data_IF_440048222834
#
_entry.id   IF_440048222834
#
_cell.length_a   1.000
_cell.length_b   1.000
_cell.length_c   1.000
_cell.angle_alpha   90.00
_cell.angle_beta   90.00
_cell.angle_gamma   90.00
#
_symmetry.space_group_name_H-M   'P 1'
#
loop_
_entity.id
_entity.type
_entity.pdbx_description
1 polymer ?
#
# COMPACT_ATOMS: atom_id res chain seq x y z
N UNK A 1 -95.44 62.24 -120.84
CA UNK A 1 -95.31 63.53 -121.03
C UNK A 1 -96.39 64.66 -120.82
N UNK A 2 -96.06 65.50 -120.80
CA UNK A 2 -96.59 66.64 -119.83
C UNK A 2 -96.40 67.89 -120.84
N UNK A 3 -97.06 68.87 -121.43
CA UNK A 3 -96.84 70.36 -121.75
C UNK A 3 -97.04 71.08 -120.95
N UNK A 4 -96.10 71.94 -120.70
CA UNK A 4 -96.18 73.26 -119.82
C UNK A 4 -96.90 73.88 -120.06
N UNK A 5 -97.55 74.91 -118.72
CA UNK A 5 -98.72 75.65 -118.72
C UNK A 5 -99.13 76.74 -119.61
N UNK A 6 -97.97 77.12 -119.91
CA UNK A 6 -97.75 78.30 -121.17
C UNK A 6 -97.66 77.75 -122.42
N UNK A 7 -98.18 76.60 -122.63
CA UNK A 7 -97.79 75.79 -124.06
C UNK A 7 -96.56 75.79 -124.56
N UNK A 8 -95.17 76.10 -124.17
CA UNK A 8 -94.21 76.88 -124.94
C UNK A 8 -93.23 75.48 -124.95
N UNK A 9 -93.48 74.42 -124.23
CA UNK A 9 -92.41 73.32 -123.58
C UNK A 9 -93.08 71.72 -123.82
N UNK A 10 -92.78 71.10 -124.37
CA UNK A 10 -93.39 69.53 -124.46
C UNK A 10 -92.40 69.01 -123.48
N UNK A 11 -92.62 68.42 -122.58
CA UNK A 11 -91.83 67.90 -121.90
C UNK A 11 -91.96 66.28 -121.98
N UNK A 12 -90.90 65.35 -122.02
CA UNK A 12 -90.96 63.79 -122.27
C UNK A 12 -90.01 63.16 -120.79
N UNK A 13 -90.32 62.18 -120.17
CA UNK A 13 -89.35 61.43 -119.39
C UNK A 13 -89.44 59.98 -119.94
N UNK A 14 -88.24 59.32 -120.20
CA UNK A 14 -88.42 57.98 -120.03
C UNK A 14 -87.99 57.41 -118.74
N UNK A 15 -88.16 56.12 -118.73
CA UNK A 15 -88.18 54.92 -117.46
C UNK A 15 -87.17 54.97 -117.20
N UNK A 16 -85.79 55.60 -117.48
CA UNK A 16 -84.68 56.00 -117.30
C UNK A 16 -84.03 57.28 -116.54
N UNK A 17 -85.50 57.81 -116.06
CA UNK A 17 -85.50 59.24 -115.86
C UNK A 17 -84.91 60.88 -116.73
N UNK A 18 -84.73 60.08 -118.39
CA UNK A 18 -83.85 61.16 -118.73
C UNK A 18 -85.39 62.23 -119.22
N UNK A 19 -84.63 63.79 -119.04
CA UNK A 19 -86.06 64.43 -119.27
C UNK A 19 -85.77 64.85 -120.37
N UNK A 20 -86.44 65.03 -121.88
CA UNK A 20 -86.37 65.72 -122.91
C UNK A 20 -87.49 67.17 -122.63
N UNK A 21 -86.94 68.48 -123.34
CA UNK A 21 -87.31 69.33 -123.42
C UNK A 21 -87.66 70.19 -124.52
N UNK A 22 -88.70 70.16 -125.16
CA UNK A 22 -89.19 70.55 -126.74
C UNK A 22 -89.66 71.30 -126.83
N UNK A 23 -88.67 72.53 -127.88
CA UNK A 23 -90.09 73.87 -127.79
C UNK A 23 -90.61 73.76 -128.49
N UNK A 24 -91.77 74.13 -128.49
CA UNK A 24 -93.20 73.98 -128.98
C UNK A 24 -93.10 75.05 -129.91
N UNK A 25 -92.73 75.61 -131.43
CA UNK A 25 -92.97 76.56 -133.06
C UNK A 25 -93.77 76.25 -133.70
N UNK A 26 -94.84 77.52 -133.98
CA UNK A 26 -96.06 77.28 -134.92
C UNK A 26 -95.34 77.50 -136.11
N UNK A 27 -96.16 76.94 -137.16
CA UNK A 27 -95.67 76.69 -138.55
C UNK A 27 -94.98 77.67 -139.64
N UNK A 28 -95.09 78.88 -138.88
CA UNK A 28 -94.29 79.67 -138.92
C UNK A 28 -93.11 80.35 -138.14
N UNK A 29 -92.51 79.53 -137.77
CA UNK A 29 -91.03 79.93 -136.71
C UNK A 29 -91.59 81.08 -135.36
N UNK A 30 -92.50 81.56 -135.03
CA UNK A 30 -92.73 82.57 -134.23
C UNK A 30 -93.50 81.91 -133.38
N UNK A 31 -92.92 82.27 -131.89
CA UNK A 31 -93.11 81.71 -130.83
C UNK A 31 -94.87 82.00 -130.47
N UNK A 32 -95.51 81.41 -129.79
CA UNK A 32 -96.83 81.62 -129.12
C UNK A 32 -96.17 83.19 -127.91
N UNK A 33 -97.42 83.56 -128.12
CA UNK A 33 -97.46 84.77 -127.37
C UNK A 33 -98.30 84.55 -126.25
N UNK A 34 -97.54 85.15 -124.68
CA UNK A 34 -98.26 85.09 -123.28
C UNK A 34 -99.99 85.20 -122.75
N UNK A 35 -100.27 84.54 -122.14
CA UNK A 35 -101.29 84.88 -121.85
C UNK A 35 -101.07 84.94 -120.13
N UNK A 36 -101.53 86.27 -119.40
CA UNK A 36 -101.22 87.28 -118.57
C UNK A 36 -101.23 85.87 -117.18
N UNK A 37 -100.17 86.61 -116.09
CA UNK A 37 -99.99 86.32 -114.68
C UNK A 37 -101.21 86.11 -113.96
N UNK A 38 -101.78 84.57 -113.23
CA UNK A 38 -102.99 84.43 -112.84
C UNK A 38 -102.17 84.12 -111.22
N UNK A 39 -102.40 85.52 -110.68
CA UNK A 39 -102.54 85.43 -109.10
C UNK A 39 -103.11 84.77 -108.23
N UNK A 40 -102.38 83.78 -107.64
CA UNK A 40 -103.13 82.41 -107.06
C UNK A 40 -103.45 83.52 -105.90
N UNK A 41 -104.65 83.04 -104.82
CA UNK A 41 -105.37 84.34 -103.50
C UNK A 41 -104.52 83.04 -102.66
N UNK A 42 -104.08 84.24 -101.57
CA UNK A 42 -103.45 83.52 -100.14
C UNK A 42 -104.94 83.16 -99.45
N UNK A 43 -105.96 83.42 -100.06
CA UNK A 43 -107.18 83.16 -99.40
C UNK A 43 -107.71 81.57 -99.54
N UNK A 44 -107.12 80.70 -98.34
CA UNK A 44 -107.69 79.29 -98.20
C UNK A 44 -109.44 79.10 -97.94
N UNK A 45 -110.60 79.01 -98.83
CA UNK A 45 -111.59 79.05 -97.81
C UNK A 45 -111.68 77.83 -97.40
N UNK A 46 -111.82 78.01 -96.05
CA UNK A 46 -112.26 76.69 -95.08
C UNK A 46 -113.81 77.23 -94.57
N UNK A 47 -114.29 76.27 -94.57
CA UNK A 47 -116.04 76.19 -94.12
C UNK A 47 -115.71 76.89 -91.68
N UNK A 48 -116.85 77.84 -91.79
CA UNK A 48 -116.71 78.31 -90.56
C UNK A 48 -116.61 76.76 -89.65
N UNK A 49 -116.96 75.64 -89.74
CA UNK A 49 -116.55 74.25 -89.01
C UNK A 49 -115.56 74.23 -89.16
N UNK A 50 -114.93 74.12 -90.13
CA UNK A 50 -113.46 73.30 -90.25
C UNK A 50 -112.79 74.73 -89.57
N UNK A 51 -112.99 75.88 -88.88
CA UNK A 51 -112.06 76.88 -88.62
C UNK A 51 -112.61 76.42 -87.44
N UNK A 52 -113.94 76.34 -86.87
CA UNK A 52 -113.85 76.01 -85.23
C UNK A 52 -113.48 74.78 -85.06
N UNK A 53 -113.41 73.35 -85.74
CA UNK A 53 -112.75 72.36 -85.44
C UNK A 53 -111.36 72.34 -84.83
N UNK A 54 -110.70 73.13 -85.78
CA UNK A 54 -109.43 73.47 -86.08
C UNK A 54 -108.83 74.31 -84.82
N UNK A 55 -109.99 75.80 -84.69
CA UNK A 55 -109.43 75.86 -83.08
C UNK A 55 -109.71 75.47 -82.04
N UNK A 56 -110.73 74.54 -82.38
CA UNK A 56 -111.02 73.54 -80.46
C UNK A 56 -109.89 72.51 -80.61
N UNK A 57 -109.36 71.65 -81.51
CA UNK A 57 -108.43 71.03 -81.97
C UNK A 57 -106.48 71.81 -81.29
N UNK A 58 -106.86 72.81 -81.46
CA UNK A 58 -105.24 74.03 -81.81
C UNK A 58 -105.94 74.13 -79.95
N UNK A 59 -106.47 74.31 -79.22
CA UNK A 59 -107.13 74.60 -77.62
C UNK A 59 -106.53 73.43 -77.12
N UNK A 60 -107.43 71.99 -77.22
CA UNK A 60 -106.79 71.07 -76.65
C UNK A 60 -105.45 70.65 -76.88
N UNK A 61 -104.67 70.80 -78.26
CA UNK A 61 -103.42 70.89 -77.71
C UNK A 61 -102.58 71.71 -77.26
N UNK A 62 -102.78 72.95 -76.95
CA UNK A 62 -102.58 73.90 -75.94
C UNK A 62 -102.55 73.32 -74.63
N UNK A 63 -103.80 73.32 -74.16
CA UNK A 63 -104.05 72.79 -73.07
C UNK A 63 -103.29 71.02 -72.54
N UNK A 64 -102.96 70.44 -73.24
CA UNK A 64 -102.29 69.18 -73.37
C UNK A 64 -100.72 69.21 -73.60
N UNK A 65 -100.06 70.42 -74.10
CA UNK A 65 -98.96 71.06 -73.49
C UNK A 65 -98.43 71.59 -72.05
N UNK A 66 -99.64 72.58 -71.87
CA UNK A 66 -99.52 72.59 -70.74
C UNK A 66 -99.94 71.72 -69.58
N UNK A 67 -100.15 70.53 -69.64
CA UNK A 67 -100.29 69.67 -68.64
C UNK A 67 -99.27 68.38 -69.09
N UNK A 68 -98.59 68.45 -70.08
CA UNK A 68 -97.03 67.80 -70.45
C UNK A 68 -96.28 68.57 -69.43
N UNK A 69 -95.90 69.98 -69.82
CA UNK A 69 -95.14 70.93 -68.69
C UNK A 69 -95.34 70.42 -67.30
N UNK A 70 -96.76 70.82 -66.91
CA UNK A 70 -96.82 70.72 -65.64
C UNK A 70 -96.22 69.28 -65.06
N UNK A 71 -96.84 68.06 -65.80
CA UNK A 71 -96.63 66.80 -65.81
C UNK A 71 -95.22 66.62 -65.43
N UNK A 72 -94.31 67.32 -66.81
CA UNK A 72 -92.28 66.72 -66.56
C UNK A 72 -91.82 67.66 -65.33
N UNK A 73 -92.68 68.95 -65.23
CA UNK A 73 -91.96 69.62 -64.13
C UNK A 73 -92.14 69.37 -62.52
N UNK A 74 -93.30 68.45 -62.76
CA UNK A 74 -93.94 67.21 -61.35
C UNK A 74 -93.16 66.03 -61.35
N UNK A 75 -92.75 65.44 -62.55
CA UNK A 75 -91.97 64.43 -62.47
C UNK A 75 -90.31 64.90 -61.88
N UNK A 76 -89.68 65.89 -62.42
CA UNK A 76 -88.42 66.64 -61.97
C UNK A 76 -88.27 67.12 -60.33
N UNK A 77 -89.14 67.39 -60.11
CA UNK A 77 -89.37 67.47 -58.86
C UNK A 77 -89.57 66.50 -57.68
N UNK A 78 -90.18 65.33 -58.08
CA UNK A 78 -90.36 64.08 -57.59
C UNK A 78 -88.91 63.26 -57.96
N UNK A 79 -88.38 63.60 -59.04
CA UNK A 79 -87.03 62.49 -58.94
C UNK A 79 -85.76 63.65 -58.17
N UNK A 80 -85.65 65.37 -58.18
CA UNK A 80 -84.65 65.61 -56.93
C UNK A 80 -85.25 65.62 -56.19
N UNK A 81 -86.72 65.38 -55.43
CA UNK A 81 -86.64 64.74 -53.95
C UNK A 81 -86.26 63.69 -54.10
N UNK A 82 -86.21 62.87 -54.39
CA UNK A 82 -85.97 61.28 -54.21
C UNK A 82 -83.94 61.30 -53.76
N UNK A 83 -83.69 61.70 -55.03
CA UNK A 83 -82.27 61.98 -55.23
C UNK A 83 -81.84 62.68 -54.06
N UNK A 84 -82.00 63.85 -53.39
CA UNK A 84 -82.14 64.70 -52.31
C UNK A 84 -81.96 63.51 -51.18
N UNK A 85 -83.03 63.41 -50.93
CA UNK A 85 -83.81 62.21 -49.82
C UNK A 85 -82.66 60.92 -49.66
N UNK A 86 -82.09 60.11 -51.08
CA UNK A 86 -81.35 59.29 -51.49
C UNK A 86 -79.92 59.40 -51.05
N UNK A 87 -79.73 60.89 -51.20
CA UNK A 87 -78.50 61.35 -50.86
C UNK A 87 -77.91 61.61 -49.59
N UNK A 88 -79.37 62.35 -48.65
CA UNK A 88 -79.30 62.27 -47.43
C UNK A 88 -79.40 60.99 -46.96
N UNK A 89 -79.92 59.92 -47.01
CA UNK A 89 -79.98 58.58 -46.42
C UNK A 89 -78.62 57.95 -46.16
N UNK A 90 -77.76 58.09 -47.69
CA UNK A 90 -76.24 57.87 -47.79
C UNK A 90 -75.17 58.38 -47.10
N UNK A 91 -75.34 59.97 -46.62
CA UNK A 91 -74.36 60.87 -45.96
C UNK A 91 -74.78 60.99 -44.35
N UNK A 92 -75.98 60.29 -44.20
CA UNK A 92 -76.16 59.65 -42.39
C UNK A 92 -75.47 58.36 -42.29
N UNK A 93 -75.53 57.83 -43.17
CA UNK A 93 -74.95 56.36 -43.02
C UNK A 93 -73.44 56.14 -43.20
N UNK A 94 -72.93 57.13 -43.51
CA UNK A 94 -71.40 56.86 -43.80
C UNK A 94 -71.15 57.66 -42.47
N UNK A 95 -71.54 58.71 -41.98
CA UNK A 95 -71.75 59.40 -40.88
C UNK A 95 -71.80 58.43 -39.67
N UNK A 96 -72.86 57.76 -39.74
CA UNK A 96 -73.12 56.78 -38.80
C UNK A 96 -71.66 55.84 -38.53
N UNK A 97 -71.50 55.16 -39.99
CA UNK A 97 -70.12 54.23 -39.74
C UNK A 97 -68.78 55.01 -39.58
N UNK A 98 -68.66 56.18 -39.95
CA UNK A 98 -66.87 56.91 -39.33
C UNK A 98 -67.30 57.15 -38.61
N UNK A 99 -68.46 57.39 -36.82
CA UNK A 99 -68.85 57.21 -36.08
C UNK A 99 -68.50 56.20 -35.23
N UNK A 100 -69.03 54.97 -35.50
CA UNK A 100 -68.79 53.53 -35.19
C UNK A 100 -67.36 53.32 -35.49
N UNK A 101 -66.78 53.76 -36.00
CA UNK A 101 -65.68 53.27 -36.52
C UNK A 101 -64.65 54.01 -35.80
N UNK A 102 -65.15 55.26 -35.59
CA UNK A 102 -63.83 55.92 -34.35
C UNK A 102 -64.32 56.02 -32.69
N UNK A 103 -65.28 54.90 -32.94
CA UNK A 103 -65.43 54.55 -31.63
C UNK A 103 -64.76 53.43 -30.95
N UNK A 104 -64.95 52.29 -32.24
CA UNK A 104 -64.50 50.93 -32.35
C UNK A 104 -62.63 51.25 -32.00
N UNK A 105 -61.95 52.36 -32.75
CA UNK A 105 -60.33 52.33 -32.88
C UNK A 105 -60.25 53.18 -31.74
N UNK A 106 -61.10 53.93 -30.81
CA UNK A 106 -61.28 53.98 -29.48
C UNK A 106 -60.78 53.23 -28.55
N UNK A 107 -61.94 52.15 -28.34
CA UNK A 107 -61.94 51.21 -27.71
C UNK A 107 -61.07 50.07 -27.83
N UNK A 108 -60.58 49.96 -28.66
CA UNK A 108 -59.34 48.88 -29.28
C UNK A 108 -58.07 49.56 -28.70
N UNK A 109 -57.70 50.57 -28.67
CA UNK A 109 -56.86 51.57 -28.04
C UNK A 109 -56.27 51.59 -26.78
N UNK A 110 -57.85 51.62 -26.10
CA UNK A 110 -57.82 51.83 -24.44
C UNK A 110 -57.46 50.22 -24.36
N UNK A 111 -58.12 49.06 -24.53
CA UNK A 111 -57.63 47.56 -24.21
C UNK A 111 -56.46 47.45 -24.85
N UNK A 112 -55.91 47.41 -26.01
CA UNK A 112 -54.52 47.37 -25.74
C UNK A 112 -53.65 47.79 -25.10
N UNK A 113 -53.73 49.47 -24.28
CA UNK A 113 -53.19 50.41 -23.41
C UNK A 113 -53.57 49.08 -22.09
N UNK A 114 -54.26 48.92 -21.86
CA UNK A 114 -55.02 47.99 -20.59
C UNK A 114 -54.38 47.10 -20.39
N UNK A 115 -54.27 46.04 -21.72
CA UNK A 115 -53.45 44.45 -21.66
C UNK A 115 -51.93 44.79 -21.68
N UNK A 116 -51.30 46.14 -21.96
CA UNK A 116 -49.73 46.47 -21.84
C UNK A 116 -49.22 46.86 -20.79
N UNK A 117 -50.05 47.46 -20.19
CA UNK A 117 -50.24 47.61 -18.83
C UNK A 117 -50.45 46.02 -17.62
N UNK A 118 -51.18 45.25 -17.98
CA UNK A 118 -51.04 43.80 -17.51
C UNK A 118 -50.11 42.99 -17.70
N UNK A 119 -49.73 42.97 -18.77
CA UNK A 119 -48.49 42.23 -18.99
C UNK A 119 -46.96 42.99 -18.66
N UNK A 120 -47.00 44.25 -18.62
CA UNK A 120 -45.70 44.87 -17.97
C UNK A 120 -45.73 44.49 -16.65
N UNK A 121 -46.60 44.52 -15.65
CA UNK A 121 -46.99 43.89 -14.00
C UNK A 121 -46.92 42.72 -14.25
N UNK A 122 -47.17 41.96 -14.98
CA UNK A 122 -47.10 40.36 -14.70
C UNK A 122 -45.44 39.87 -15.27
N UNK A 123 -45.04 40.92 -16.31
CA UNK A 123 -43.56 40.78 -16.23
C UNK A 123 -42.90 40.97 -15.12
N UNK A 124 -42.94 41.95 -14.64
CA UNK A 124 -42.63 42.61 -13.97
C UNK A 124 -42.44 41.47 -12.35
N UNK A 125 -43.79 41.04 -12.00
CA UNK A 125 -43.42 40.39 -10.65
C UNK A 125 -42.89 38.57 -11.41
N UNK A 126 -42.63 38.47 -12.40
CA UNK A 126 -42.24 37.12 -12.50
C UNK A 126 -40.80 37.44 -12.24
N UNK A 127 -40.13 38.86 -13.11
CA UNK A 127 -39.01 38.87 -12.67
C UNK A 127 -38.50 39.17 -11.18
N UNK A 128 -39.36 39.57 -10.00
CA UNK A 128 -39.09 39.99 -8.98
C UNK A 128 -39.22 38.54 -8.43
N UNK A 129 -39.96 37.64 -8.51
CA UNK A 129 -39.84 35.90 -8.00
C UNK A 129 -39.04 35.46 -8.59
N UNK A 130 -38.69 35.52 -9.46
CA UNK A 130 -37.32 35.02 -10.28
C UNK A 130 -36.01 35.43 -8.99
N UNK A 131 -35.74 37.05 -9.29
CA UNK A 131 -34.65 37.70 -8.72
C UNK A 131 -34.79 37.03 -7.37
N UNK A 132 -35.86 36.87 -6.47
CA UNK A 132 -35.42 36.47 -5.16
C UNK A 132 -35.56 34.85 -5.36
N UNK A 133 -36.13 33.69 -5.59
CA UNK A 133 -35.76 32.74 -5.88
C UNK A 133 -34.00 32.41 -6.28
N UNK A 134 -33.57 32.96 -6.86
CA UNK A 134 -32.08 33.37 -7.60
C UNK A 134 -31.33 33.33 -5.90
N UNK A 135 -31.48 34.66 -5.24
CA UNK A 135 -30.74 34.89 -3.95
C UNK A 135 -31.21 34.38 -2.96
N UNK A 136 -32.18 32.87 -2.89
CA UNK A 136 -32.86 32.69 -2.13
C UNK A 136 -31.73 31.17 -2.32
N UNK A 137 -31.58 30.86 -3.32
CA UNK A 137 -30.91 29.35 -3.83
C UNK A 137 -29.32 29.59 -3.50
N UNK A 138 -28.87 30.50 -3.89
CA UNK A 138 -27.45 31.59 -3.69
C UNK A 138 -27.14 31.35 -2.15
N UNK A 139 -28.05 31.51 -1.19
CA UNK A 139 -27.59 32.03 -0.08
C UNK A 139 -28.23 30.36 0.83
N UNK A 140 -28.73 29.65 0.44
CA UNK A 140 -28.91 28.19 0.59
C UNK A 140 -27.67 27.53 0.22
N UNK A 141 -27.24 27.48 -0.89
CA UNK A 141 -25.89 27.09 -1.40
C UNK A 141 -24.54 27.46 -0.62
N UNK A 142 -24.98 28.71 -0.25
CA UNK A 142 -24.11 29.21 0.62
C UNK A 142 -23.53 28.58 1.77
N UNK A 143 -24.87 28.82 2.56
CA UNK A 143 -24.75 28.28 3.78
C UNK A 143 -24.50 26.64 4.18
N UNK A 144 -24.98 25.17 3.00
CA UNK A 144 -24.16 24.69 2.92
C UNK A 144 -23.27 24.40 2.71
N UNK A 145 -22.22 24.89 1.92
CA UNK A 145 -20.62 24.66 1.41
C UNK A 145 -20.03 25.50 2.76
N UNK A 146 -20.56 26.48 3.81
CA UNK A 146 -19.85 26.93 5.02
C UNK A 146 -19.72 25.65 5.76
N UNK A 147 -20.91 25.01 5.97
CA UNK A 147 -21.29 23.60 6.87
C UNK A 147 -20.46 22.64 6.75
N UNK A 148 -20.29 22.10 5.22
CA UNK A 148 -19.62 21.59 4.82
C UNK A 148 -18.37 21.69 5.15
N UNK A 149 -17.79 22.98 4.91
CA UNK A 149 -16.14 23.00 5.05
C UNK A 149 -15.75 23.23 6.70
N UNK A 150 -17.18 23.72 7.92
CA UNK A 150 -16.71 23.60 9.16
C UNK A 150 -16.77 22.00 9.55
N UNK A 151 -17.63 21.07 8.99
CA UNK A 151 -17.39 19.54 8.76
C UNK A 151 -16.14 18.77 8.27
N UNK A 152 -15.26 19.53 7.48
CA UNK A 152 -14.40 19.00 6.68
C UNK A 152 -13.44 19.15 7.88
N UNK A 153 -12.92 20.84 8.38
CA UNK A 153 -12.34 21.23 9.18
C UNK A 153 -12.51 20.15 10.59
N UNK A 154 -13.37 19.91 11.03
CA UNK A 154 -13.47 19.31 11.96
C UNK A 154 -12.63 18.24 12.09
N UNK A 155 -13.38 17.42 10.22
CA UNK A 155 -12.59 15.85 10.67
C UNK A 155 -10.92 15.97 10.06
N UNK A 156 -10.48 16.66 9.77
CA UNK A 156 -8.80 17.45 9.19
C UNK A 156 -8.07 17.24 10.75
N UNK A 157 -9.08 18.05 11.70
CA UNK A 157 -8.36 18.20 13.29
C UNK A 157 -8.67 16.89 13.71
N UNK A 158 -9.30 16.34 13.79
CA UNK A 158 -9.94 15.53 14.67
C UNK A 158 -8.64 13.98 14.34
N UNK A 159 -8.98 14.13 12.97
CA UNK A 159 -7.68 12.97 12.24
C UNK A 159 -6.28 12.86 12.29
N UNK A 160 -5.68 14.48 12.18
CA UNK A 160 -4.34 14.59 12.59
C UNK A 160 -4.29 14.55 14.31
N UNK A 161 -5.31 14.95 15.02
CA UNK A 161 -4.82 14.58 16.59
C UNK A 161 -5.05 12.80 16.94
N UNK A 162 -5.63 11.90 15.97
CA UNK A 162 -5.74 10.70 16.01
C UNK A 162 -4.45 10.63 15.83
N UNK A 163 -3.55 10.92 14.46
CA UNK A 163 -2.26 10.21 13.81
C UNK A 163 -1.39 10.73 15.00
N UNK A 164 -1.74 12.26 15.54
CA UNK A 164 -0.34 12.44 16.57
C UNK A 164 -0.53 11.53 17.79
N UNK A 165 -1.44 11.18 18.43
CA UNK A 165 -1.68 10.44 19.52
C UNK A 165 -1.14 8.71 19.16
N UNK A 166 -1.34 8.47 17.94
CA UNK A 166 -0.66 6.73 17.46
C UNK A 166 0.62 7.05 17.39
N UNK A 167 0.91 8.43 16.38
CA UNK A 167 2.31 8.15 16.75
C UNK A 167 3.05 8.55 18.23
N UNK A 168 2.59 9.14 19.02
CA UNK A 168 3.68 9.08 20.75
C UNK A 168 2.85 8.28 21.42
N UNK A 169 1.91 6.92 20.77
CA UNK A 169 1.78 5.80 21.68
C UNK A 169 3.03 4.98 20.98
N UNK A 170 2.73 5.21 19.45
CA UNK A 170 4.12 3.67 18.79
C UNK A 170 5.19 4.33 19.70
N UNK A 171 5.53 5.61 19.41
CA UNK A 171 6.93 6.06 19.93
C UNK A 171 6.96 5.56 21.19
N UNK A 172 6.45 5.81 22.42
CA UNK A 172 6.48 5.48 23.86
C UNK A 172 6.23 4.28 24.34
N UNK A 173 6.26 3.32 23.40
CA UNK A 173 6.03 1.47 23.06
C UNK A 173 7.79 1.47 22.66
N UNK A 174 8.09 1.70 21.41
CA UNK A 174 9.19 1.31 21.16
C UNK A 174 10.26 1.69 22.14
N UNK A 175 10.58 3.30 22.66
CA UNK A 175 11.01 3.27 23.47
C UNK A 175 11.21 2.53 24.84
N UNK A 176 10.12 2.30 25.08
CA UNK A 176 9.86 1.40 26.52
C UNK A 176 10.41 0.09 25.85
N UNK A 177 10.52 -0.49 24.51
CA UNK A 177 10.99 -1.89 24.58
C UNK A 177 12.29 -1.56 24.07
N UNK A 178 12.99 -0.58 23.53
CA UNK A 178 14.52 -0.50 23.66
C UNK A 178 14.88 -0.26 24.68
N UNK A 179 14.62 0.78 25.53
CA UNK A 179 14.85 0.07 26.98
C UNK A 179 15.07 -0.95 28.08
N UNK A 180 13.72 -2.02 27.83
CA UNK A 180 13.53 -3.00 28.35
C UNK A 180 14.75 -3.80 27.94
N UNK A 181 14.70 -4.09 26.30
CA UNK A 181 16.31 -4.99 25.87
C UNK A 181 17.39 -4.05 26.26
N UNK A 182 17.59 -3.52 26.66
CA UNK A 182 19.20 -2.68 26.78
C UNK A 182 19.19 -3.27 28.18
N UNK A 183 18.29 -3.01 29.01
CA UNK A 183 18.60 -3.64 30.46
C UNK A 183 18.87 -5.39 30.50
N UNK A 184 17.96 -5.74 29.72
CA UNK A 184 18.16 -7.40 29.31
C UNK A 184 19.68 -7.72 29.28
N UNK A 185 20.28 -7.05 27.87
CA UNK A 185 21.68 -7.27 27.67
C UNK A 185 22.44 -7.03 28.47
N UNK A 186 22.23 -5.87 29.01
CA UNK A 186 23.07 -5.24 30.13
C UNK A 186 23.38 -6.03 31.40
N UNK A 187 22.27 -6.80 31.76
CA UNK A 187 22.00 -7.66 32.95
C UNK A 187 22.86 -9.27 32.48
N UNK A 188 22.07 -9.85 31.15
CA UNK A 188 23.29 -11.17 30.95
C UNK A 188 24.59 -10.55 30.78
N UNK A 189 25.40 -9.31 29.89
CA UNK A 189 26.23 -8.95 29.78
C UNK A 189 27.48 -9.03 30.93
N UNK A 190 26.82 -8.62 32.71
CA UNK A 190 27.33 -8.25 33.85
C UNK A 190 27.38 -9.58 33.87
N UNK A 191 26.39 -10.49 33.94
CA UNK A 191 25.97 -12.27 34.40
C UNK A 191 27.68 -13.12 33.38
N UNK A 192 27.52 -12.74 32.19
CA UNK A 192 28.76 -12.99 31.40
C UNK A 192 30.23 -12.93 32.19
N UNK A 193 30.05 -11.39 32.10
CA UNK A 193 31.85 -11.43 32.92
C UNK A 193 31.66 -12.24 34.23
N UNK A 194 31.01 -11.79 35.28
CA UNK A 194 30.88 -12.45 36.76
C UNK A 194 31.41 -13.82 35.92
N UNK A 195 30.38 -14.94 35.51
CA UNK A 195 30.96 -16.66 35.01
C UNK A 195 32.34 -16.13 34.89
N UNK A 196 32.81 -15.10 33.29
CA UNK A 196 34.21 -15.36 32.64
C UNK A 196 35.18 -14.91 34.06
N UNK A 197 35.00 -14.10 34.80
CA UNK A 197 35.78 -14.31 36.65
C UNK A 197 36.00 -15.17 37.23
N UNK A 198 34.91 -15.75 37.72
CA UNK A 198 34.82 -17.43 38.04
C UNK A 198 35.24 -18.20 37.48
N UNK A 199 35.44 -18.52 36.01
CA UNK A 199 36.18 -19.27 35.14
C UNK A 199 37.83 -18.82 35.26
N UNK A 200 37.79 -17.81 35.32
CA UNK A 200 39.50 -17.64 35.49
C UNK A 200 40.11 -17.70 37.01
N UNK A 201 39.24 -17.41 37.82
CA UNK A 201 39.93 -17.87 39.11
C UNK A 201 39.88 -19.24 39.23
N UNK A 202 38.69 -19.54 39.01
CA UNK A 202 39.18 -21.37 39.22
C UNK A 202 40.10 -22.52 38.58
N UNK A 203 40.45 -21.54 37.38
CA UNK A 203 41.52 -22.31 36.32
C UNK A 203 42.76 -21.73 36.85
N UNK A 204 43.08 -20.37 37.58
CA UNK A 204 44.56 -20.11 38.19
C UNK A 204 44.39 -21.13 39.84
N UNK A 205 43.75 -21.44 39.84
CA UNK A 205 43.62 -22.33 41.63
C UNK A 205 43.81 -23.13 41.06
N UNK A 206 43.10 -23.90 40.18
CA UNK A 206 43.27 -25.21 39.19
C UNK A 206 45.09 -25.51 39.31
N UNK A 207 45.36 -24.51 38.77
CA UNK A 207 47.01 -24.74 37.78
C UNK A 207 47.81 -24.04 39.56
N UNK A 208 47.63 -23.18 40.21
CA UNK A 208 48.74 -23.40 41.62
C UNK A 208 48.12 -24.54 42.46
N UNK A 209 47.12 -25.11 42.40
CA UNK A 209 46.84 -27.24 43.19
C UNK A 209 48.35 -27.86 42.26
N UNK A 210 48.00 -27.54 40.91
CA UNK A 210 48.87 -28.66 39.87
C UNK A 210 50.19 -28.37 40.58
N UNK A 211 50.75 -27.32 40.34
CA UNK A 211 52.09 -26.73 40.67
C UNK A 211 52.35 -27.44 42.58
N UNK A 212 51.69 -26.90 43.39
CA UNK A 212 52.01 -27.66 44.58
C UNK A 212 51.83 -29.19 44.43
N UNK A 213 51.17 -29.57 44.13
CA UNK A 213 50.83 -31.40 44.07
C UNK A 213 52.58 -31.78 43.28
N UNK A 214 52.84 -31.24 42.29
CA UNK A 214 54.13 -31.37 41.25
C UNK A 214 55.30 -30.74 42.75
N UNK A 215 55.67 -30.14 43.32
CA UNK A 215 56.65 -29.82 44.09
C UNK A 215 56.58 -30.61 45.41
N UNK A 216 55.53 -30.97 45.91
CA UNK A 216 55.42 -31.67 47.05
C UNK A 216 55.34 -33.34 46.54
N UNK A 217 55.28 -33.67 45.42
CA UNK A 217 55.57 -35.13 44.85
C UNK A 217 56.95 -34.84 44.14
N UNK A 218 57.78 -34.01 44.10
CA UNK A 218 59.22 -33.69 43.99
C UNK A 218 60.56 -34.02 45.33
N UNK A 219 59.46 -33.53 46.52
CA UNK A 219 59.92 -32.94 47.59
C UNK A 219 60.06 -34.92 48.29
N UNK A 220 58.94 -35.47 48.09
CA UNK A 220 58.64 -37.02 48.47
C UNK A 220 59.44 -37.72 47.47
N UNK A 221 59.50 -37.38 46.29
CA UNK A 221 60.73 -38.62 45.65
C UNK A 221 62.19 -38.15 46.07
N UNK A 222 62.77 -37.24 46.05
CA UNK A 222 63.48 -36.54 47.01
C UNK A 222 64.30 -37.23 48.19
N UNK A 223 63.30 -37.25 49.00
CA UNK A 223 63.29 -37.62 50.79
C UNK A 223 63.19 -39.36 50.58
N UNK A 224 62.11 -39.42 49.69
CA UNK A 224 62.68 -41.20 49.18
C UNK A 224 64.02 -41.61 48.68
N UNK A 225 65.06 -41.04 48.03
CA UNK A 225 66.11 -41.01 47.57
C UNK A 225 66.57 -40.73 48.73
N UNK A 226 66.80 -40.79 49.37
CA UNK A 226 67.92 -39.45 50.49
C UNK A 226 67.75 -40.79 51.77
N UNK A 227 66.48 -41.26 52.11
CA UNK A 227 66.21 -43.02 52.58
C UNK A 227 66.59 -44.09 52.19
N UNK A 228 66.72 -44.00 50.77
CA UNK A 228 67.08 -45.46 49.87
C UNK A 228 68.94 -45.20 50.65
N UNK A 229 69.33 -43.88 50.27
CA UNK A 229 70.95 -43.51 50.16
C UNK A 229 71.27 -43.80 51.69
N UNK A 230 70.52 -43.39 52.43
CA UNK A 230 70.72 -43.75 54.29
C UNK A 230 70.52 -45.42 54.89
N UNK A 231 69.66 -45.82 53.88
CA UNK A 231 69.67 -47.54 53.95
C UNK A 231 70.67 -48.56 53.84
N UNK A 232 71.09 -48.07 52.50
CA UNK A 232 72.57 -47.74 51.54
C UNK A 232 73.96 -48.13 51.98
N UNK A 233 73.82 -46.82 52.77
CA UNK A 233 75.20 -46.47 53.86
C UNK A 233 75.07 -47.50 54.77
N UNK A 234 74.08 -47.43 55.63
CA UNK A 234 73.97 -48.33 56.74
C UNK A 234 74.27 -49.82 56.32
N UNK A 235 73.57 -50.41 55.91
CA UNK A 235 73.92 -51.38 55.14
C UNK A 235 75.63 -51.73 54.90
N UNK A 236 76.19 -51.04 53.81
CA UNK A 236 77.72 -51.19 53.74
C UNK A 236 78.29 -51.03 54.48
N UNK A 237 77.68 -49.74 55.22
CA UNK A 237 78.94 -50.10 57.19
C UNK A 237 78.49 -51.58 57.70
N UNK A 238 77.56 -52.11 57.78
CA UNK A 238 77.06 -53.33 58.56
C UNK A 238 78.18 -54.51 57.70
N UNK A 239 77.55 -54.52 56.68
CA UNK A 239 78.79 -55.72 55.67
C UNK A 239 80.22 -55.32 56.09
N UNK A 240 80.70 -54.20 56.22
CA UNK A 240 82.36 -53.90 56.14
C UNK A 240 82.76 -54.13 57.71
N UNK A 241 81.51 -54.00 58.58
CA UNK A 241 82.08 -54.49 60.04
C UNK A 241 81.96 -55.74 60.01
N UNK A 242 81.02 -56.14 59.62
CA UNK A 242 80.70 -58.24 59.42
C UNK A 242 81.71 -58.97 58.91
N UNK A 243 82.56 -57.90 57.53
CA UNK A 243 83.45 -58.66 57.44
C UNK A 243 84.83 -58.29 57.94
N UNK A 244 84.94 -57.31 58.69
CA UNK A 244 85.89 -57.40 59.71
C UNK A 244 86.04 -58.18 60.75
N UNK A 245 84.58 -58.12 61.23
CA UNK A 245 84.45 -59.07 62.68
C UNK A 245 85.14 -60.53 62.18
N UNK A 246 84.48 -61.17 60.72
CA UNK A 246 84.62 -62.43 60.16
C UNK A 246 86.25 -62.27 59.91
N UNK A 247 86.99 -61.36 59.95
CA UNK A 247 88.01 -61.38 58.83
C UNK A 247 89.05 -61.55 60.50
N UNK A 248 88.49 -61.07 61.76
CA UNK A 248 89.35 -61.30 62.89
C UNK A 248 89.41 -62.68 63.78
N UNK A 249 87.80 -63.13 63.38
CA UNK A 249 87.30 -64.57 64.07
C UNK A 249 88.14 -65.03 62.93
N UNK A 250 88.37 -65.41 61.65
CA UNK A 250 89.61 -66.36 61.09
C UNK A 250 90.79 -66.22 61.26
N UNK A 251 91.49 -65.05 61.65
CA UNK A 251 92.47 -64.73 62.62
C UNK A 251 92.92 -65.57 63.72
N UNK A 252 92.07 -65.29 64.56
CA UNK A 252 91.63 -65.77 65.87
C UNK A 252 91.80 -67.38 65.73
N UNK A 253 90.95 -67.70 65.01
CA UNK A 253 90.72 -69.38 64.28
C UNK A 253 92.00 -70.06 63.94
N UNK A 254 92.76 -69.34 63.09
CA UNK A 254 94.32 -69.60 62.73
C UNK A 254 95.03 -69.47 63.63
N UNK A 255 95.11 -68.74 65.04
CA UNK A 255 95.72 -68.48 66.08
C UNK A 255 95.41 -69.91 66.51
N UNK A 256 94.35 -70.11 67.30
CA UNK A 256 93.68 -71.31 68.27
C UNK A 256 94.04 -72.64 67.18
N UNK A 257 93.89 -72.76 66.13
CA UNK A 257 94.89 -73.69 65.23
C UNK A 257 96.22 -73.88 65.60
N UNK A 258 96.70 -73.52 65.49
CA UNK A 258 98.27 -73.03 65.60
C UNK A 258 98.75 -73.87 67.54
N UNK A 259 97.90 -73.18 68.37
CA UNK A 259 98.33 -73.43 69.66
C UNK A 259 97.20 -75.26 69.42
N UNK A 260 96.89 -75.47 69.40
CA UNK A 260 96.05 -77.04 69.08
C UNK A 260 96.95 -77.74 68.67
N UNK A 261 97.61 -77.64 67.84
CA UNK A 261 98.61 -78.06 66.89
C UNK A 261 99.99 -77.88 67.82
N UNK A 262 100.43 -77.24 68.71
CA UNK A 262 101.55 -76.84 69.64
C UNK A 262 100.99 -77.93 70.56
N UNK A 263 100.03 -77.64 71.09
CA UNK A 263 99.62 -78.34 72.35
C UNK A 263 100.07 -80.11 72.09
N UNK A 264 98.99 -80.36 71.13
CA UNK A 264 99.20 -81.52 70.26
C UNK A 264 100.53 -82.08 70.20
N UNK A 265 101.15 -81.32 69.64
CA UNK A 265 102.69 -81.86 69.90
C UNK A 265 103.72 -81.93 71.39
N UNK A 266 102.92 -81.26 72.13
CA UNK A 266 103.64 -81.49 73.34
C UNK A 266 102.80 -82.54 73.90
N UNK A 267 101.84 -82.85 73.83
CA UNK A 267 101.00 -84.33 74.12
C UNK A 267 101.91 -85.27 73.70
N UNK A 268 102.09 -84.91 72.31
CA UNK A 268 102.94 -86.32 71.58
C UNK A 268 104.43 -86.63 72.33
N UNK A 269 104.82 -85.13 72.51
CA UNK A 269 106.07 -85.06 72.94
C UNK A 269 106.08 -85.79 74.47
N UNK A 270 105.06 -85.13 75.58
CA UNK A 270 104.95 -86.36 76.68
C UNK A 270 104.83 -87.58 76.40
N UNK A 271 103.97 -87.83 75.59
CA UNK A 271 104.13 -89.15 75.38
C UNK A 271 104.96 -90.40 74.92
N UNK A 272 106.08 -89.98 74.03
CA UNK A 272 107.14 -89.97 74.20
C UNK A 272 108.18 -89.97 75.19
N UNK A 273 108.17 -89.36 76.21
CA UNK A 273 109.29 -88.92 77.37
C UNK A 273 108.47 -89.77 78.46
N UNK A 274 107.14 -90.51 78.32
CA UNK A 274 106.26 -91.39 79.21
C UNK A 274 106.36 -93.07 78.97
N UNK A 275 106.64 -93.17 77.25
CA UNK A 275 107.35 -94.50 76.61
C UNK A 275 108.77 -94.25 77.15
N UNK A 276 109.51 -93.63 77.20
CA UNK A 276 111.16 -93.53 77.43
C UNK A 276 111.06 -94.10 79.13
N UNK A 277 110.06 -93.23 79.97
CA UNK A 277 110.13 -93.34 81.05
C UNK A 277 109.52 -94.91 81.48
N UNK A 278 109.05 -95.45 80.93
CA UNK A 278 108.10 -96.90 81.15
C UNK A 278 109.47 -97.98 80.70
N UNK A 279 110.18 -97.58 79.38
CA UNK A 279 111.02 -98.20 79.04
C UNK A 279 112.22 -98.64 80.03
N UNK A 280 112.69 -96.93 80.71
CA UNK A 280 113.53 -97.20 81.66
C UNK A 280 113.31 -97.21 83.00
N UNK A 281 112.19 -97.31 83.26
CA UNK A 281 111.36 -98.34 84.17
C UNK A 281 111.14 -99.96 84.44
N UNK A 282 111.24 -100.23 82.78
CA UNK A 282 111.16 -101.99 82.32
C UNK A 282 112.79 -102.13 82.82
N UNK A 283 113.67 -101.48 82.33
CA UNK A 283 115.44 -101.94 82.93
C UNK A 283 115.19 -101.87 84.32
N UNK A 284 114.73 -100.78 84.66
CA UNK A 284 114.83 -101.26 86.39
C UNK A 284 114.73 -102.19 86.56
N UNK A 285 113.27 -102.42 86.63
CA UNK A 285 112.65 -103.79 87.08
C UNK A 285 113.38 -104.85 86.51
N UNK A 286 113.82 -105.48 85.49
CA UNK A 286 114.83 -106.18 84.94
C UNK A 286 116.23 -106.28 86.02
N UNK A 287 116.58 -105.40 86.23
CA UNK A 287 118.00 -105.23 86.91
C UNK A 287 117.29 -105.63 88.56
N UNK A 288 116.11 -104.93 89.05
CA UNK A 288 116.18 -105.67 90.15
C UNK A 288 115.53 -107.18 89.97
N UNK A 289 115.10 -107.40 89.06
CA UNK A 289 114.78 -108.91 89.06
C UNK A 289 116.30 -109.78 89.05
N UNK A 290 117.36 -109.50 88.53
CA UNK A 290 118.72 -109.97 88.19
C UNK A 290 119.33 -110.05 89.78
N UNK A 291 119.16 -108.64 90.68
CA UNK A 291 119.55 -108.97 91.86
C UNK A 291 118.65 -109.61 93.16
N UNK A 292 117.39 -109.68 92.56
CA UNK A 292 116.84 -110.84 93.28
C UNK A 292 116.91 -111.95 93.40
N UNK A 293 117.23 -112.37 91.72
CA UNK A 293 117.97 -113.85 91.80
C UNK A 293 119.20 -114.47 91.88
N UNK A 294 119.81 -113.35 92.17
CA UNK A 294 121.61 -113.30 92.96
C UNK A 294 121.16 -113.23 94.63
N UNK A 295 120.15 -112.57 95.20
CA UNK A 295 119.90 -112.79 96.32
C UNK A 295 119.33 -113.98 97.12
N UNK A 296 118.67 -114.63 95.42
CA UNK A 296 117.93 -115.87 96.06
C UNK A 296 119.21 -117.03 96.08
N UNK A 297 120.05 -117.06 94.98
CA UNK A 297 121.50 -117.54 94.67
C UNK A 297 122.04 -118.04 96.05
N UNK A 298 123.20 -116.70 96.27
CA UNK A 298 123.44 -116.44 97.63
C UNK A 298 122.78 -117.16 98.97
N UNK A 299 121.26 -117.16 99.20
CA UNK A 299 120.66 -117.26 100.00
C UNK A 299 120.55 -118.79 100.07
N UNK A 300 120.47 -119.23 98.99
CA UNK A 300 120.66 -120.87 98.59
C UNK A 300 122.48 -121.86 99.08
N UNK A 301 123.21 -120.53 98.40
CA UNK A 301 124.53 -121.30 99.00
C UNK A 301 124.96 -121.04 100.08
N UNK A 302 124.43 -119.88 101.25
CA UNK A 302 124.04 -120.08 102.75
C UNK A 302 123.44 -120.72 103.17
N UNK A 303 122.04 -121.88 102.64
CA UNK A 303 121.71 -122.65 102.73
C UNK A 303 122.36 -123.85 103.03
N UNK A 304 123.04 -124.04 101.94
CA UNK A 304 123.72 -125.40 101.44
C UNK A 304 125.14 -125.54 102.79
N UNK A 305 125.47 -124.60 102.75
CA UNK A 305 126.79 -124.24 103.42
C UNK A 305 126.07 -124.40 105.20
N UNK A 306 124.98 -124.22 105.51
CA UNK A 306 124.43 -124.19 106.71
C UNK A 306 124.23 -125.91 106.81
N UNK A 307 123.85 -126.61 105.87
CA UNK A 307 123.48 -128.07 105.42
C UNK A 307 124.91 -128.68 106.01
N UNK A 308 125.42 -128.25 105.42
CA UNK A 308 127.43 -128.34 105.29
C UNK A 308 127.73 -128.28 106.90
N UNK A 309 127.72 -127.42 107.54
CA UNK A 309 127.75 -127.26 109.30
C UNK A 309 127.38 -128.41 109.66
N UNK A 310 125.76 -128.26 109.21
CA UNK A 310 125.22 -128.75 109.76
C UNK A 310 125.38 -130.53 109.96
N UNK A 311 125.83 -130.89 109.19
CA UNK A 311 126.08 -132.22 108.53
C UNK A 311 127.71 -132.78 109.40
N UNK A 312 128.84 -131.57 109.87
CA UNK A 312 129.79 -131.72 110.20
C UNK A 312 129.38 -131.51 112.05
N UNK A 313 128.51 -131.10 112.31
CA UNK A 313 127.87 -130.49 113.60
C UNK A 313 127.69 -132.19 114.56
N UNK A 314 126.99 -132.90 113.02
CA UNK A 314 126.20 -134.71 113.28
C UNK A 314 127.28 -135.65 113.54
N UNK A 315 128.40 -135.20 112.78
CA UNK A 315 129.48 -136.48 112.90
C UNK A 315 131.12 -135.82 114.29
N UNK A 316 130.60 -135.39 114.79
CA UNK A 316 130.98 -135.59 115.84
C UNK A 316 130.09 -136.78 116.46
N UNK A 317 131.04 -137.85 116.88
CA UNK A 317 130.24 -138.35 118.50
C UNK A 317 128.61 -138.99 117.71
N UNK A 318 128.92 -139.72 116.67
CA UNK A 318 129.77 -140.54 115.88
C UNK A 318 131.71 -140.09 116.19
#
# INVERSE_FOLDING_TARGET
MVITFDDQYLLTVSEDGCLLIWKIIDKEGRGLKRDKEITYAEEILITKSDLEEKNQVMLELKTRVEELKMENEYQLRLKDMNYNEKTKELSTTFVQQMESLKTNIQILKTERDNMEVANQETMFEVMEKHSKELQDMESANSQKLMLEYEKYQELQFKSQQMQQDYEKQLQQMDESKTAALEELTLYYEGKMQEKLLVLEQCQEESRIQAREFEESRKQMEEDGDREIQDIRVRYERWLRDERETNMRMKRDTGIMKKKFSSLQKDIDNSNVEMERMKLEQQKLQAIVKSLEKDILALKKAIQERDETIQDKVSEWLG
#
